data_IF_046200557196
#
_entry.id   IF_046200557196
#
_cell.length_a   1.000
_cell.length_b   1.000
_cell.length_c   1.000
_cell.angle_alpha   90.00
_cell.angle_beta   90.00
_cell.angle_gamma   90.00
#
_symmetry.space_group_name_H-M   'P 1'
#
loop_
_entity.id
_entity.type
_entity.pdbx_description
1 polymer ?
#
# COMPACT_ATOMS: atom_id res chain seq x y z
N UNK A 1 -0.41 4.96 41.03
CA UNK A 1 -0.10 6.40 41.61
C UNK A 1 0.73 6.06 42.99
N UNK A 2 1.55 7.39 43.31
CA UNK A 2 2.07 7.71 44.41
C UNK A 2 1.80 8.11 45.18
N UNK A 3 1.73 8.40 46.60
CA UNK A 3 1.46 9.28 47.70
C UNK A 3 1.70 10.50 47.57
N UNK A 4 1.13 11.67 48.43
CA UNK A 4 1.93 12.51 48.16
C UNK A 4 3.01 12.96 49.36
N UNK A 5 4.40 13.37 49.07
CA UNK A 5 4.80 12.83 50.11
C UNK A 5 5.67 14.69 50.46
N UNK A 6 5.29 15.49 50.79
CA UNK A 6 5.38 17.06 50.71
C UNK A 6 4.67 17.54 51.23
N UNK A 7 3.32 17.17 51.69
CA UNK A 7 1.90 17.71 51.57
C UNK A 7 2.33 18.06 53.47
N UNK A 8 2.08 19.26 53.98
CA UNK A 8 1.89 20.00 55.09
C UNK A 8 0.67 19.00 55.76
N UNK A 9 0.72 18.15 57.19
CA UNK A 9 -0.08 17.71 57.15
C UNK A 9 -0.43 18.74 58.79
N UNK A 10 -0.03 19.47 58.88
CA UNK A 10 -0.06 20.18 60.44
C UNK A 10 -1.33 21.23 59.95
N UNK A 11 -0.86 21.89 58.57
CA UNK A 11 -1.82 22.52 57.97
C UNK A 11 -3.18 22.25 57.04
N UNK A 12 -3.04 20.62 56.21
CA UNK A 12 -3.84 20.03 55.82
C UNK A 12 -4.24 18.71 56.84
N UNK A 13 -5.20 18.46 57.91
CA UNK A 13 -4.95 16.95 58.51
C UNK A 13 -5.72 16.42 57.49
N UNK A 14 -5.86 15.00 58.13
CA UNK A 14 -6.57 13.78 57.45
C UNK A 14 -8.06 13.72 58.57
N UNK A 15 -9.08 13.16 57.78
CA UNK A 15 -8.42 11.87 57.13
C UNK A 15 -8.12 11.97 55.44
N UNK A 16 -7.21 11.48 54.76
CA UNK A 16 -7.58 11.11 53.30
C UNK A 16 -7.76 10.17 52.41
N UNK A 17 -8.59 10.60 51.30
CA UNK A 17 -8.77 9.29 50.23
C UNK A 17 -8.38 9.81 48.85
N UNK A 18 -8.33 9.53 47.72
CA UNK A 18 -8.73 9.63 46.30
C UNK A 18 -9.36 9.57 45.55
N UNK A 19 -9.75 9.98 44.48
CA UNK A 19 -10.53 10.11 43.45
C UNK A 19 -9.64 9.53 41.92
N UNK A 20 -9.95 8.54 41.18
CA UNK A 20 -9.80 8.56 39.89
C UNK A 20 -10.35 8.87 39.20
N UNK A 21 -9.93 9.53 38.25
CA UNK A 21 -10.97 9.83 36.67
C UNK A 21 -10.09 9.20 35.71
N UNK A 22 -11.34 8.85 34.70
CA UNK A 22 -10.77 8.46 33.03
C UNK A 22 -11.13 9.69 31.98
N UNK A 23 -10.99 9.67 31.01
CA UNK A 23 -11.25 10.49 29.69
C UNK A 23 -10.87 8.89 28.76
N UNK A 24 -11.56 9.48 27.27
CA UNK A 24 -11.08 8.86 26.18
C UNK A 24 -10.08 9.54 25.53
N UNK A 25 -8.87 8.57 24.42
CA UNK A 25 -8.08 9.19 23.82
C UNK A 25 -7.39 10.21 24.79
N UNK A 26 -6.66 11.11 24.47
CA UNK A 26 -5.65 11.78 24.82
C UNK A 26 -6.04 12.90 25.51
N UNK A 27 -7.75 13.03 26.13
CA UNK A 27 -8.10 13.88 26.61
C UNK A 27 -8.15 14.32 27.83
N UNK A 28 -9.01 15.32 28.65
CA UNK A 28 -9.05 15.53 30.13
C UNK A 28 -9.63 14.75 30.67
N UNK A 29 -9.78 13.52 31.62
CA UNK A 29 -9.76 12.29 32.60
C UNK A 29 -10.86 13.11 33.39
N UNK A 30 -11.82 13.24 33.26
CA UNK A 30 -13.43 13.55 33.93
C UNK A 30 -14.40 12.78 34.61
N UNK A 31 -14.27 11.45 34.24
CA UNK A 31 -15.31 10.66 34.39
C UNK A 31 -14.80 10.12 35.49
N UNK A 32 -15.06 10.17 37.15
CA UNK A 32 -15.04 9.64 38.22
C UNK A 32 -15.06 7.91 38.17
N UNK A 33 -14.41 6.97 37.82
CA UNK A 33 -14.08 5.78 38.21
C UNK A 33 -13.99 4.89 39.36
N UNK A 34 -12.98 5.45 40.30
CA UNK A 34 -13.17 4.89 41.46
C UNK A 34 -12.56 6.06 42.63
N UNK A 35 -13.14 5.72 43.92
CA UNK A 35 -12.80 6.71 45.09
C UNK A 35 -11.88 5.23 46.08
N UNK A 36 -10.95 5.61 46.54
CA UNK A 36 -10.71 4.67 47.56
C UNK A 36 -11.24 5.23 49.17
N UNK A 37 -11.43 4.06 50.17
CA UNK A 37 -11.34 4.30 51.23
C UNK A 37 -10.39 5.58 51.98
N UNK A 38 -10.93 5.91 53.26
CA UNK A 38 -10.05 6.73 53.93
C UNK A 38 -9.32 6.39 54.79
N UNK A 39 -8.05 7.19 54.67
CA UNK A 39 -6.90 6.84 55.42
C UNK A 39 -6.71 8.06 56.35
N UNK A 40 -5.99 7.79 58.07
CA UNK A 40 -6.26 8.48 58.79
C UNK A 40 -4.69 9.55 58.11
N UNK A 41 -3.76 8.78 57.57
CA UNK A 41 -2.61 8.99 57.44
C UNK A 41 -1.77 9.33 55.54
N UNK A 42 -1.31 10.23 55.51
CA UNK A 42 -0.65 10.33 54.61
C UNK A 42 -0.49 9.39 53.27
N UNK A 43 -0.09 8.67 53.80
CA UNK A 43 0.46 7.29 53.02
C UNK A 43 -0.45 6.15 52.87
N UNK A 44 -1.40 5.80 51.98
CA UNK A 44 -2.41 5.62 51.82
C UNK A 44 -1.92 4.84 51.64
N UNK A 45 -3.00 3.18 52.02
CA UNK A 45 -2.40 1.91 51.38
C UNK A 45 -2.91 1.53 49.98
N UNK A 46 -4.06 2.52 49.77
CA UNK A 46 -4.52 1.91 48.46
C UNK A 46 -4.30 3.16 47.27
N UNK A 47 -3.11 2.61 46.23
CA UNK A 47 -2.28 3.21 45.31
C UNK A 47 -2.30 2.40 44.40
N UNK A 48 -3.09 1.64 43.56
CA UNK A 48 -3.58 0.81 42.57
C UNK A 48 -4.64 0.69 42.55
N UNK A 49 -5.10 0.31 40.94
CA UNK A 49 -6.65 0.47 40.55
C UNK A 49 -6.52 -0.65 39.18
N UNK A 50 -7.10 -1.09 39.13
CA UNK A 50 -7.32 -2.50 37.84
C UNK A 50 -8.74 -1.46 37.63
N UNK A 51 -8.97 -0.61 36.49
CA UNK A 51 -9.77 -0.54 35.38
C UNK A 51 -10.11 -2.04 34.69
N UNK A 52 -11.29 -2.74 34.66
CA UNK A 52 -11.94 -3.62 34.08
C UNK A 52 -12.77 -3.21 32.71
N UNK A 53 -12.91 -4.23 31.82
CA UNK A 53 -13.96 -3.97 30.75
C UNK A 53 -14.15 -2.78 29.78
N UNK A 54 -12.78 -2.76 29.98
CA UNK A 54 -12.58 -0.82 28.69
C UNK A 54 -12.15 -1.65 27.60
N UNK A 55 -12.29 -0.81 26.18
CA UNK A 55 -11.39 -1.14 25.36
C UNK A 55 -10.23 -0.42 25.06
N UNK A 56 -9.32 -0.98 24.59
CA UNK A 56 -8.00 -0.42 24.98
C UNK A 56 -7.48 -0.73 23.47
N UNK A 57 -8.12 -1.60 22.91
CA UNK A 57 -7.62 -1.62 21.28
C UNK A 57 -8.41 -0.29 19.86
N UNK A 58 -9.44 0.24 20.38
CA UNK A 58 -10.01 1.26 20.01
C UNK A 58 -9.58 2.65 19.88
N UNK A 59 -8.81 3.12 21.18
CA UNK A 59 -8.01 4.14 21.58
C UNK A 59 -7.36 4.34 22.95
N UNK A 60 -6.56 5.25 22.77
CA UNK A 60 -6.10 5.50 24.20
C UNK A 60 -6.75 5.96 25.39
N UNK A 61 -6.22 5.57 26.81
CA UNK A 61 -7.14 6.01 27.56
C UNK A 61 -6.40 6.88 28.68
N UNK A 62 -6.68 8.62 28.92
CA UNK A 62 -6.14 9.10 30.18
C UNK A 62 -6.37 8.92 31.37
N UNK A 63 -5.64 9.11 32.66
CA UNK A 63 -6.73 9.05 33.93
C UNK A 63 -5.63 10.07 34.77
N UNK A 64 -5.91 10.92 35.55
CA UNK A 64 -6.17 11.37 36.64
C UNK A 64 -6.41 10.85 38.29
N UNK A 65 -5.61 11.26 38.90
CA UNK A 65 -5.93 11.34 40.37
C UNK A 65 -6.19 12.51 41.12
N UNK A 66 -6.91 12.53 41.73
CA UNK A 66 -7.05 13.78 43.05
C UNK A 66 -6.79 13.16 44.44
N UNK A 67 -6.46 13.61 45.15
CA UNK A 67 -5.94 13.72 46.61
C UNK A 67 -7.07 14.80 47.39
N UNK A 68 -7.99 14.38 48.20
CA UNK A 68 -8.82 14.78 48.92
C UNK A 68 -8.70 14.48 50.73
N UNK A 69 -9.72 15.63 51.17
CA UNK A 69 -9.30 15.15 52.44
C UNK A 69 -11.06 15.43 53.24
N UNK A 70 -10.93 14.86 54.47
CA UNK A 70 -12.20 14.55 55.22
C UNK A 70 -12.96 13.69 54.91
N UNK A 71 -14.40 13.61 54.60
CA UNK A 71 -15.19 12.27 54.79
C UNK A 71 -16.04 12.69 53.41
N UNK A 72 -17.07 11.83 52.65
CA UNK A 72 -17.82 12.31 51.96
C UNK A 72 -17.10 12.68 50.40
N UNK A 73 -17.76 13.76 50.08
CA UNK A 73 -17.46 14.89 48.95
C UNK A 73 -15.69 14.90 48.80
N UNK A 74 -15.63 15.01 50.15
CA UNK A 74 -14.40 15.76 50.66
C UNK A 74 -13.43 17.09 49.87
N UNK A 75 -12.31 17.57 50.96
CA UNK A 75 -11.76 18.65 50.29
C UNK A 75 -10.63 18.30 49.39
N UNK A 76 -10.73 18.87 47.81
CA UNK A 76 -9.33 19.03 47.11
C UNK A 76 -8.08 19.24 47.82
N UNK A 77 -6.97 18.51 47.86
CA UNK A 77 -5.85 19.22 48.22
C UNK A 77 -4.83 19.35 47.41
N UNK A 78 -5.23 18.25 46.13
CA UNK A 78 -4.38 18.30 44.67
C UNK A 78 -4.74 17.34 44.05
N UNK A 79 -4.48 18.01 42.60
CA UNK A 79 -5.00 16.95 41.13
C UNK A 79 -3.04 16.20 41.06
N UNK A 80 -3.32 15.38 40.18
CA UNK A 80 -2.30 15.19 39.88
C UNK A 80 -1.95 15.62 38.48
N UNK A 81 -1.09 15.67 37.38
CA UNK A 81 -1.45 15.69 35.94
C UNK A 81 -1.76 14.29 35.27
N UNK A 82 -2.66 14.35 34.18
CA UNK A 82 -3.12 13.87 33.34
C UNK A 82 -1.89 12.45 32.70
N UNK A 83 -2.71 11.40 33.00
CA UNK A 83 -1.42 10.55 32.00
C UNK A 83 -1.94 9.50 31.38
N UNK A 84 -1.75 9.12 29.72
CA UNK A 84 -2.41 8.63 28.83
C UNK A 84 -1.78 6.89 29.60
N UNK A 85 -2.36 6.12 29.09
CA UNK A 85 -1.68 4.82 28.31
C UNK A 85 -1.07 4.86 26.87
N UNK A 86 -0.18 4.01 26.80
CA UNK A 86 0.28 4.47 25.67
C UNK A 86 -0.28 3.52 24.07
N UNK A 87 -0.56 4.09 23.68
CA UNK A 87 -1.54 3.57 21.83
C UNK A 87 -0.69 3.26 21.02
N UNK A 88 -0.88 1.84 20.64
CA UNK A 88 0.32 1.75 19.10
C UNK A 88 -0.91 1.67 18.80
N UNK A 89 -0.27 2.36 17.43
CA UNK A 89 -0.82 2.45 15.97
C UNK A 89 0.07 1.92 14.56
N UNK A 90 -0.10 1.31 13.94
CA UNK A 90 0.36 0.72 13.06
C UNK A 90 0.45 1.07 11.14
N UNK A 91 1.28 1.15 10.99
CA UNK A 91 1.40 1.80 9.38
C UNK A 91 1.92 0.64 8.47
N UNK A 92 1.07 -0.80 7.84
CA UNK A 92 1.75 -1.67 6.83
C UNK A 92 2.20 -1.02 5.74
N UNK A 93 3.30 -1.53 5.17
CA UNK A 93 4.15 -1.00 3.90
C UNK A 93 4.96 -2.33 3.39
N UNK A 94 5.09 -1.97 2.51
CA UNK A 94 5.95 -3.11 1.97
C UNK A 94 6.78 -4.35 2.11
N UNK A 95 6.90 -5.32 2.69
CA UNK A 95 8.19 -6.13 3.44
C UNK A 95 8.19 -5.96 5.07
N UNK A 96 7.31 -4.76 5.34
CA UNK A 96 7.40 -3.84 6.82
C UNK A 96 6.39 -3.09 7.44
N UNK A 97 6.35 -2.97 8.95
CA UNK A 97 5.46 -2.38 9.49
C UNK A 97 5.83 -1.24 10.30
N UNK A 98 5.83 -0.35 10.68
CA UNK A 98 5.97 1.72 11.22
C UNK A 98 4.93 0.99 12.42
N UNK A 99 5.47 1.00 13.30
CA UNK A 99 4.93 1.34 14.78
C UNK A 99 5.07 2.63 15.35
N UNK A 100 3.78 3.05 15.61
CA UNK A 100 3.66 4.55 16.28
C UNK A 100 3.11 4.64 17.37
N UNK A 101 3.81 5.18 18.39
CA UNK A 101 3.62 5.03 19.51
C UNK A 101 2.99 6.43 20.30
N UNK A 102 1.71 6.72 20.43
CA UNK A 102 1.31 7.87 20.55
C UNK A 102 0.75 7.51 22.33
N UNK A 103 1.22 8.57 22.99
CA UNK A 103 0.97 8.89 24.74
C UNK A 103 0.97 10.36 24.70
N UNK A 104 -0.03 10.50 26.15
CA UNK A 104 0.60 12.21 26.37
C UNK A 104 0.93 11.77 27.75
N UNK A 105 1.81 11.89 28.28
CA UNK A 105 2.42 11.85 30.08
C UNK A 105 3.20 13.00 30.52
N UNK A 106 3.07 13.32 31.52
CA UNK A 106 3.67 14.62 32.18
C UNK A 106 5.26 14.07 32.49
N UNK A 107 5.50 12.94 32.17
CA UNK A 107 7.16 12.45 31.97
C UNK A 107 7.69 12.14 30.59
N UNK A 108 8.89 12.34 30.66
CA UNK A 108 9.44 11.79 29.31
C UNK A 108 10.07 10.06 29.44
N UNK A 109 9.19 9.82 28.30
CA UNK A 109 9.58 8.17 27.98
C UNK A 109 11.04 8.68 27.19
N UNK A 110 11.86 7.01 27.35
CA UNK A 110 13.46 7.88 26.77
C UNK A 110 13.56 6.26 26.06
N UNK A 111 12.85 5.39 26.57
CA UNK A 111 13.20 4.09 25.68
C UNK A 111 11.63 3.53 25.43
N UNK A 112 11.86 2.78 24.45
CA UNK A 112 10.79 2.30 23.78
C UNK A 112 11.20 0.81 23.37
N UNK A 113 10.93 0.02 24.14
CA UNK A 113 10.84 -1.73 23.63
C UNK A 113 9.59 -2.44 23.05
N UNK A 114 10.10 -2.99 22.01
CA UNK A 114 9.07 -3.20 21.27
C UNK A 114 9.31 -4.76 21.11
N UNK A 115 8.18 -5.38 21.09
CA UNK A 115 7.42 -6.91 21.44
C UNK A 115 6.62 -7.49 20.26
N UNK A 116 7.37 -8.32 19.77
CA UNK A 116 6.41 -9.15 18.35
C UNK A 116 6.09 -10.54 18.92
N UNK A 117 4.56 -10.87 19.11
CA UNK A 117 3.67 -11.97 18.91
C UNK A 117 3.95 -12.85 18.23
N UNK A 118 4.87 -14.23 18.65
CA UNK A 118 5.17 -15.21 17.88
C UNK A 118 4.64 -16.47 18.18
N UNK A 119 3.19 -16.39 18.71
CA UNK A 119 2.31 -17.42 19.30
C UNK A 119 1.10 -16.57 20.11
N UNK A 120 0.15 -16.80 20.40
CA UNK A 120 -0.88 -16.13 21.23
C UNK A 120 -0.07 -16.14 22.55
N UNK A 121 -0.09 -14.93 23.15
CA UNK A 121 0.27 -14.94 24.47
C UNK A 121 1.77 -14.74 24.84
N UNK A 122 2.37 -14.94 23.89
CA UNK A 122 3.88 -15.55 23.85
C UNK A 122 4.79 -14.28 22.52
N UNK A 123 5.52 -13.47 23.74
CA UNK A 123 5.89 -12.77 22.52
C UNK A 123 7.45 -12.44 22.97
N UNK A 124 8.63 -12.13 21.58
CA UNK A 124 9.71 -11.95 21.73
C UNK A 124 10.00 -10.27 21.71
N UNK A 125 11.27 -10.45 22.47
CA UNK A 125 11.87 -8.65 21.86
C UNK A 125 12.45 -8.63 20.73
N UNK A 126 12.23 -7.38 20.32
CA UNK A 126 12.36 -7.54 18.68
C UNK A 126 13.25 -6.14 18.68
N UNK A 127 13.18 -5.27 19.69
CA UNK A 127 14.45 -4.07 19.52
C UNK A 127 13.76 -2.91 20.16
N UNK A 128 14.91 -2.23 20.44
CA UNK A 128 14.56 -0.68 21.15
C UNK A 128 14.74 0.46 20.51
N UNK A 129 13.33 1.17 20.66
CA UNK A 129 13.66 2.71 19.81
C UNK A 129 13.83 3.71 21.34
N UNK A 130 14.73 5.00 20.98
CA UNK A 130 14.68 6.39 21.46
C UNK A 130 13.92 7.56 21.22
N UNK A 131 12.74 6.87 19.69
CA UNK A 131 11.70 7.39 20.02
C UNK A 131 10.40 7.10 19.70
N UNK A 132 9.55 7.52 19.70
CA UNK A 132 8.16 7.22 19.76
C UNK A 132 7.55 6.75 18.27
N UNK A 133 8.71 6.07 17.10
CA UNK A 133 8.28 5.16 16.57
C UNK A 133 9.56 4.14 16.24
N UNK A 134 8.79 3.16 15.44
CA UNK A 134 10.09 1.98 15.09
C UNK A 134 9.26 1.53 14.09
N UNK A 135 10.33 0.31 13.32
CA UNK A 135 10.14 -0.22 11.97
C UNK A 135 10.82 -1.39 12.03
N UNK A 136 9.86 -2.25 11.59
CA UNK A 136 9.91 -3.81 11.62
C UNK A 136 9.96 -3.98 10.40
N UNK A 137 11.22 -4.60 9.88
CA UNK A 137 11.39 -5.10 8.25
C UNK A 137 11.85 -6.38 8.11
N UNK A 138 11.69 -6.90 6.92
CA UNK A 138 12.01 -7.94 6.63
C UNK A 138 10.57 -9.13 6.40
N UNK A 139 9.72 -8.49 6.54
CA UNK A 139 7.96 -8.86 6.85
C UNK A 139 7.97 -9.88 5.67
N UNK A 140 6.51 -10.88 6.15
CA UNK A 140 6.29 -11.56 4.70
C UNK A 140 4.79 -10.84 4.30
N UNK A 141 4.26 -10.33 2.79
CA UNK A 141 3.36 -9.70 2.79
C UNK A 141 2.28 -10.38 3.03
N UNK A 142 1.25 -9.69 3.34
CA UNK A 142 -0.14 -10.70 3.70
C UNK A 142 0.20 -11.37 5.29
N UNK A 143 1.01 -11.41 5.63
CA UNK A 143 0.95 -12.72 7.05
C UNK A 143 0.92 -10.96 8.09
N UNK A 144 0.01 -11.97 9.19
CA UNK A 144 -0.44 -11.25 10.59
C UNK A 144 0.89 -11.12 11.18
N UNK A 145 1.16 -9.77 12.13
CA UNK A 145 2.31 -9.65 13.44
C UNK A 145 1.69 -8.37 14.16
N UNK A 146 1.35 -9.24 15.16
CA UNK A 146 1.21 -8.58 16.40
C UNK A 146 2.30 -7.90 16.98
N UNK A 147 1.80 -6.71 17.78
CA UNK A 147 2.94 -6.00 18.59
C UNK A 147 2.81 -5.83 19.84
N UNK A 148 3.06 -5.75 20.94
CA UNK A 148 3.26 -4.52 22.06
C UNK A 148 4.42 -3.54 22.38
N UNK A 149 4.51 -2.47 23.50
CA UNK A 149 5.31 -2.11 23.11
C UNK A 149 5.31 -1.36 24.87
N UNK A 150 6.62 -1.52 25.48
CA UNK A 150 6.77 -0.94 26.73
C UNK A 150 7.87 0.08 26.77
N UNK A 151 6.98 1.18 26.66
CA UNK A 151 7.53 2.53 27.72
C UNK A 151 8.80 2.31 28.81
N UNK A 152 9.81 3.00 28.50
CA UNK A 152 10.25 3.39 30.22
C UNK A 152 10.99 4.88 30.11
N UNK A 153 10.39 5.33 31.26
CA UNK A 153 10.21 7.00 31.34
C UNK A 153 10.87 7.51 33.01
N UNK A 154 10.80 8.94 33.27
CA UNK A 154 11.05 9.52 34.37
C UNK A 154 10.58 10.68 34.07
N UNK A 155 10.34 11.17 35.42
CA UNK A 155 10.01 12.74 35.73
C UNK A 155 11.53 13.56 35.61
N UNK A 156 11.54 14.42 35.15
CA UNK A 156 12.60 15.28 35.45
C UNK A 156 13.46 15.81 36.89
N UNK A 157 12.62 15.50 37.92
CA UNK A 157 12.59 15.50 39.28
C UNK A 157 13.36 14.57 39.79
N UNK A 158 14.15 14.27 40.40
CA UNK A 158 14.91 12.76 40.83
C UNK A 158 14.19 12.17 41.68
N UNK A 159 13.64 13.32 42.97
CA UNK A 159 12.73 13.02 44.34
C UNK A 159 11.96 11.95 43.67
N UNK A 160 11.03 11.82 42.44
CA UNK A 160 9.89 11.06 42.04
C UNK A 160 10.17 9.74 41.87
N UNK A 161 9.20 9.09 42.04
CA UNK A 161 9.43 7.11 41.57
C UNK A 161 10.10 7.49 39.85
N UNK A 162 11.04 6.52 39.74
CA UNK A 162 11.81 6.24 38.56
C UNK A 162 12.25 4.39 38.59
N UNK A 163 12.10 3.81 37.95
CA UNK A 163 11.80 4.47 35.99
C UNK A 163 10.03 3.93 35.96
N UNK A 164 9.17 4.89 35.82
CA UNK A 164 8.24 4.58 34.95
C UNK A 164 7.94 3.66 34.09
N UNK A 165 7.08 3.19 33.89
CA UNK A 165 6.87 2.03 33.23
C UNK A 165 5.61 1.99 32.64
N UNK A 166 4.70 2.00 31.13
CA UNK A 166 3.79 2.11 30.44
C UNK A 166 3.91 1.11 29.19
N UNK A 167 2.41 0.39 28.96
CA UNK A 167 2.51 -0.69 27.94
C UNK A 167 1.14 -0.24 27.08
N UNK A 168 1.46 -0.19 25.92
CA UNK A 168 0.59 -0.32 24.76
C UNK A 168 -0.56 -1.63 24.83
N UNK A 169 -2.00 -1.29 24.16
CA UNK A 169 -2.20 -2.87 23.76
C UNK A 169 -1.65 -3.58 22.57
N UNK A 170 -2.23 -4.57 22.51
CA UNK A 170 -1.57 -5.49 21.78
C UNK A 170 -2.52 -4.94 20.32
N UNK A 171 -1.53 -4.57 19.18
CA UNK A 171 -2.11 -4.57 17.89
C UNK A 171 -1.52 -4.99 16.53
N UNK A 172 -2.11 -5.61 15.92
CA UNK A 172 -1.91 -6.59 14.80
C UNK A 172 -2.51 -5.47 13.21
N UNK A 173 -1.20 -5.82 12.30
CA UNK A 173 -1.31 -5.81 11.36
C UNK A 173 -0.68 -6.76 9.99
N UNK A 174 -0.81 -6.20 8.75
CA UNK A 174 0.19 -7.52 7.52
C UNK A 174 0.17 -6.40 6.92
N UNK A 175 1.93 -6.45 6.37
CA UNK A 175 2.70 -5.56 5.19
C UNK A 175 1.77 -6.03 4.02
N UNK A 176 1.79 -5.13 3.24
CA UNK A 176 0.90 -5.02 2.01
C UNK A 176 2.27 -4.93 0.98
N UNK A 177 2.05 -5.20 -0.02
CA UNK A 177 3.06 -5.73 -1.60
C UNK A 177 2.69 -4.50 -2.42
N UNK A 178 3.66 -3.83 -2.52
CA UNK A 178 3.23 -1.97 -2.75
C UNK A 178 4.25 -2.41 -4.36
N UNK A 179 5.13 -3.27 -4.36
CA UNK A 179 6.42 -3.98 -5.53
C UNK A 179 5.44 -4.18 -6.98
N UNK A 180 5.36 -3.38 -8.04
CA UNK A 180 5.01 -3.76 -9.48
C UNK A 180 6.03 -4.75 -9.93
N UNK A 181 5.77 -5.70 -10.47
CA UNK A 181 6.79 -6.41 -11.75
C UNK A 181 7.15 -5.82 -12.62
N UNK A 182 8.74 -6.02 -13.01
CA UNK A 182 9.43 -5.10 -13.86
C UNK A 182 8.28 -5.13 -14.87
N UNK A 183 8.33 -3.78 -16.05
CA UNK A 183 7.86 -4.44 -17.32
C UNK A 183 8.50 -5.13 -18.50
N UNK A 184 7.78 -5.92 -18.94
CA UNK A 184 8.04 -7.35 -20.08
C UNK A 184 8.64 -7.34 -21.24
N UNK A 185 9.69 -7.58 -21.46
CA UNK A 185 10.51 -7.48 -22.96
C UNK A 185 9.88 -7.90 -23.81
N UNK A 186 9.45 -7.02 -24.78
CA UNK A 186 7.81 -7.32 -25.78
C UNK A 186 8.71 -7.49 -27.43
N UNK A 187 8.77 -8.64 -27.62
CA UNK A 187 8.98 -8.95 -29.40
C UNK A 187 7.33 -8.97 -30.08
N UNK A 188 7.77 -8.67 -31.55
CA UNK A 188 6.87 -8.65 -32.19
C UNK A 188 7.40 -9.78 -33.56
N UNK A 189 6.24 -10.61 -34.04
CA UNK A 189 6.41 -11.26 -35.07
C UNK A 189 4.90 -11.16 -35.92
N UNK A 190 5.57 -10.37 -37.12
CA UNK A 190 4.64 -9.48 -37.91
C UNK A 190 4.55 -10.28 -39.04
N UNK A 191 3.49 -11.32 -39.42
CA UNK A 191 3.34 -12.04 -40.74
C UNK A 191 2.79 -11.50 -41.76
N UNK A 192 3.11 -11.46 -42.74
CA UNK A 192 2.50 -10.43 -43.55
C UNK A 192 2.03 -11.46 -44.95
N UNK A 193 2.00 -12.74 -45.05
CA UNK A 193 1.57 -13.62 -45.37
C UNK A 193 0.01 -14.05 -45.27
N UNK A 194 0.21 -14.55 -43.80
CA UNK A 194 -1.48 -14.75 -43.59
C UNK A 194 -1.44 -13.21 -42.09
N UNK A 195 -1.97 -12.18 -42.57
CA UNK A 195 -2.32 -11.22 -41.55
C UNK A 195 -2.57 -11.69 -40.20
N UNK A 196 -1.44 -12.04 -39.13
CA UNK A 196 -1.41 -12.06 -37.94
C UNK A 196 -0.47 -10.93 -37.46
N UNK A 197 -0.19 -11.14 -36.38
CA UNK A 197 1.06 -10.34 -35.53
C UNK A 197 0.82 -11.44 -34.03
N UNK A 198 1.95 -12.18 -34.06
CA UNK A 198 2.55 -12.88 -32.90
C UNK A 198 3.52 -12.06 -31.47
N UNK A 199 2.64 -12.00 -30.72
CA UNK A 199 3.53 -10.70 -29.64
C UNK A 199 3.87 -12.20 -28.54
N UNK A 200 5.19 -12.04 -28.39
CA UNK A 200 5.84 -12.87 -27.32
C UNK A 200 6.70 -11.89 -26.17
N UNK A 201 6.53 -11.85 -25.00
CA UNK A 201 7.43 -11.47 -23.75
C UNK A 201 8.44 -12.49 -23.23
N UNK A 202 9.01 -11.84 -21.89
CA UNK A 202 9.76 -12.68 -20.70
C UNK A 202 8.63 -12.25 -19.98
N UNK A 203 8.84 -13.79 -19.05
CA UNK A 203 8.03 -13.68 -17.31
C UNK A 203 8.62 -12.64 -16.69
N UNK A 204 8.39 -11.72 -16.07
CA UNK A 204 8.85 -10.90 -14.60
C UNK A 204 9.65 -12.25 -13.80
N UNK A 205 8.80 -13.12 -13.48
CA UNK A 205 8.92 -14.34 -12.27
C UNK A 205 10.27 -15.21 -12.66
N UNK A 206 11.04 -15.10 -13.47
CA UNK A 206 11.70 -15.19 -13.70
C UNK A 206 13.30 -14.87 -13.66
N UNK A 207 13.19 -13.26 -13.02
CA UNK A 207 13.99 -12.14 -12.95
C UNK A 207 13.81 -11.13 -11.71
N UNK A 208 13.09 -10.74 -11.65
CA UNK A 208 12.69 -9.46 -11.35
C UNK A 208 11.01 -9.50 -10.04
N UNK A 209 10.40 -10.47 -10.43
CA UNK A 209 9.08 -10.59 -10.00
C UNK A 209 8.98 -12.35 -9.47
N UNK A 210 8.15 -12.05 -8.09
CA UNK A 210 7.98 -13.59 -7.97
C UNK A 210 6.45 -13.66 -8.13
N UNK A 211 5.41 -13.02 -8.18
CA UNK A 211 3.84 -12.98 -8.07
C UNK A 211 3.25 -12.51 -8.94
N UNK A 212 4.04 -12.28 -10.17
CA UNK A 212 3.36 -11.90 -11.67
C UNK A 212 1.83 -12.83 -11.98
N UNK A 213 0.79 -12.56 -12.02
CA UNK A 213 -0.76 -13.08 -12.71
C UNK A 213 -1.29 -13.01 -13.67
N UNK A 214 -1.04 -11.86 -14.14
CA UNK A 214 -1.88 -11.60 -15.65
C UNK A 214 -0.58 -10.10 -16.56
N UNK A 215 -0.87 -10.25 -17.83
CA UNK A 215 -0.64 -9.37 -18.72
C UNK A 215 -1.56 -8.56 -19.32
N UNK A 216 -1.59 -7.46 -19.26
CA UNK A 216 -2.61 -6.17 -20.27
C UNK A 216 -1.46 -6.30 -21.91
N UNK A 217 -2.41 -6.62 -23.11
CA UNK A 217 -1.87 -6.04 -23.94
C UNK A 217 -2.14 -5.01 -24.38
N UNK A 218 -1.22 -3.98 -24.94
CA UNK A 218 -2.02 -2.62 -25.04
C UNK A 218 -1.57 -2.49 -26.39
N UNK A 219 -2.21 -1.61 -27.49
CA UNK A 219 -2.40 -1.55 -28.82
C UNK A 219 -3.00 -0.42 -29.56
N UNK A 220 -2.54 0.30 -30.46
CA UNK A 220 -2.97 1.43 -31.21
C UNK A 220 -2.78 0.99 -32.71
N UNK A 221 -3.95 1.66 -33.76
CA UNK A 221 -3.48 1.10 -35.24
C UNK A 221 -2.81 2.18 -35.72
N UNK A 222 -2.17 3.14 -35.09
CA UNK A 222 -1.82 4.11 -35.42
C UNK A 222 -0.64 4.86 -34.64
N UNK A 223 0.82 5.09 -35.47
CA UNK A 223 1.97 5.57 -34.94
C UNK A 223 2.05 6.40 -33.87
N UNK A 224 2.32 6.47 -32.57
CA UNK A 224 2.28 7.42 -31.86
C UNK A 224 0.95 8.00 -31.06
N UNK A 225 0.03 7.25 -32.01
CA UNK A 225 -1.99 7.15 -31.07
C UNK A 225 -1.49 6.32 -29.76
N UNK A 226 -2.77 6.63 -29.19
CA UNK A 226 -2.93 6.09 -27.90
C UNK A 226 -2.95 4.44 -27.72
N UNK A 227 -2.44 4.25 -26.46
CA UNK A 227 -2.37 2.58 -26.69
C UNK A 227 -3.87 2.34 -25.82
N UNK A 228 -4.59 1.25 -25.91
CA UNK A 228 -5.66 0.97 -25.26
C UNK A 228 -5.61 -0.75 -24.69
N UNK A 229 -6.24 -0.84 -23.71
CA UNK A 229 -5.96 -2.17 -23.55
C UNK A 229 -7.13 -3.07 -24.79
N UNK A 230 -6.15 -4.13 -25.02
CA UNK A 230 -7.05 -4.96 -25.93
C UNK A 230 -7.29 -6.64 -25.98
N UNK A 231 -6.21 -6.95 -24.55
CA UNK A 231 -6.70 -7.82 -23.68
C UNK A 231 -6.01 -8.22 -22.70
N UNK A 232 -6.43 -9.14 -21.91
CA UNK A 232 -5.68 -9.31 -20.50
C UNK A 232 -5.54 -10.80 -20.45
N UNK A 233 -4.20 -11.56 -20.60
CA UNK A 233 -3.48 -12.80 -20.58
C UNK A 233 -3.71 -13.11 -18.76
N UNK A 234 -4.32 -13.63 -18.22
CA UNK A 234 -4.59 -13.94 -17.02
C UNK A 234 -3.39 -15.72 -16.71
N UNK A 235 -1.81 -15.64 -16.32
CA UNK A 235 -1.00 -16.94 -16.35
C UNK A 235 0.26 -16.46 -16.44
N UNK A 236 1.28 -16.19 -15.29
CA UNK A 236 2.40 -15.73 -15.54
C UNK A 236 3.29 -16.33 -16.58
N UNK A 237 2.87 -17.84 -17.10
CA UNK A 237 3.52 -18.44 -17.73
C UNK A 237 2.77 -18.44 -19.35
N UNK A 238 1.82 -17.52 -19.44
CA UNK A 238 1.02 -17.56 -20.67
C UNK A 238 1.55 -15.74 -21.86
N UNK A 239 3.01 -15.73 -22.11
CA UNK A 239 3.91 -15.17 -22.42
C UNK A 239 3.69 -14.99 -24.35
N UNK A 240 2.66 -15.29 -25.02
CA UNK A 240 2.23 -14.98 -25.87
C UNK A 240 0.73 -14.84 -25.89
N UNK A 241 0.69 -14.00 -26.81
CA UNK A 241 -0.72 -13.11 -27.56
C UNK A 241 -0.50 -13.33 -29.15
N UNK A 242 -1.60 -13.58 -29.77
CA UNK A 242 -2.19 -13.48 -31.75
C UNK A 242 -2.71 -12.79 -31.55
N UNK A 243 -2.94 -11.56 -32.46
CA UNK A 243 -3.84 -10.40 -32.88
C UNK A 243 -4.10 -11.01 -33.79
N UNK A 244 -5.64 -11.22 -34.46
CA UNK A 244 -6.29 -11.38 -35.80
C UNK A 244 -7.06 -10.54 -35.97
N UNK A 245 -6.84 -8.80 -36.07
CA UNK A 245 -8.14 -7.95 -36.72
C UNK A 245 -8.69 -8.31 -37.40
N UNK A 246 -8.50 -9.28 -38.97
CA UNK A 246 -8.61 -9.47 -39.97
C UNK A 246 -8.59 -8.59 -40.79
N UNK A 247 -7.84 -7.25 -41.14
CA UNK A 247 -7.86 -6.26 -42.05
C UNK A 247 -6.39 -6.06 -42.66
N UNK A 248 -6.13 -5.37 -41.38
CA UNK A 248 -4.81 -4.97 -41.20
C UNK A 248 -4.08 -5.36 -40.02
N UNK A 249 -2.52 -5.46 -39.84
CA UNK A 249 -1.85 -5.57 -39.08
C UNK A 249 -1.29 -4.55 -38.88
N UNK A 250 -1.12 -3.56 -38.93
CA UNK A 250 -0.12 -2.53 -38.66
C UNK A 250 -0.75 -1.93 -37.65
N UNK A 251 0.02 -1.31 -36.87
CA UNK A 251 0.08 -1.20 -35.10
C UNK A 251 1.13 -1.08 -34.00
N UNK A 252 0.77 -0.46 -33.25
CA UNK A 252 2.11 -0.70 -32.44
C UNK A 252 1.14 -1.19 -30.56
N UNK A 253 1.96 -1.94 -30.36
CA UNK A 253 1.95 -2.75 -28.78
C UNK A 253 2.83 -2.28 -27.83
N UNK A 254 2.09 -2.70 -26.96
CA UNK A 254 2.84 -2.62 -25.78
C UNK A 254 2.24 -3.65 -24.71
N UNK A 255 3.03 -4.25 -23.49
CA UNK A 255 2.47 -5.58 -22.42
C UNK A 255 2.86 -4.71 -20.63
N UNK A 256 1.88 -4.97 -20.37
CA UNK A 256 1.80 -4.51 -18.82
C UNK A 256 2.06 -5.72 -18.30
N UNK A 257 2.54 -6.18 -16.76
CA UNK A 257 2.79 -7.29 -16.14
C UNK A 257 1.71 -6.61 -14.49
N UNK A 258 1.03 -7.52 -14.01
CA UNK A 258 0.40 -7.53 -13.22
C UNK A 258 0.52 -8.44 -11.78
N UNK A 259 0.91 -8.28 -10.73
CA UNK A 259 1.34 -8.86 -10.01
C UNK A 259 -0.25 -9.69 -8.84
N UNK A 260 -0.58 -10.53 -8.08
CA UNK A 260 -1.19 -10.76 -7.61
C UNK A 260 -2.18 -10.14 -6.54
N UNK A 261 -2.00 -9.41 -6.12
CA UNK A 261 -2.60 -7.71 -5.15
C UNK A 261 -3.01 -7.00 -6.27
N UNK A 262 -2.42 -6.81 -7.52
CA UNK A 262 -2.77 -5.94 -8.80
C UNK A 262 -1.88 -4.37 -9.10
N UNK A 263 -0.71 -4.27 -8.44
CA UNK A 263 -0.07 -3.54 -8.85
C UNK A 263 0.46 -3.88 -10.25
N UNK A 264 0.60 -2.85 -11.28
CA UNK A 264 0.41 -3.09 -12.47
C UNK A 264 2.12 -1.98 -12.81
N UNK A 265 2.80 -3.02 -13.71
CA UNK A 265 4.45 -2.80 -13.78
C UNK A 265 3.63 -1.23 -15.15
N UNK A 266 5.41 -0.96 -15.40
CA UNK A 266 5.27 0.27 -16.57
C UNK A 266 5.20 -0.39 -18.01
N UNK A 267 4.36 0.58 -18.87
CA UNK A 267 4.76 -0.07 -20.05
C UNK A 267 5.85 -0.77 -20.73
N UNK A 268 5.98 -2.01 -21.03
CA UNK A 268 7.01 -1.98 -22.06
C UNK A 268 7.65 -1.78 -23.21
N UNK A 269 8.73 -1.27 -23.80
CA UNK A 269 8.94 -0.69 -25.23
C UNK A 269 7.86 -1.26 -25.92
N UNK A 270 7.66 0.14 -26.84
CA UNK A 270 6.56 -0.34 -27.60
C UNK A 270 7.04 -0.78 -29.12
N UNK A 271 6.58 -1.86 -29.50
CA UNK A 271 6.98 -2.24 -31.16
C UNK A 271 5.65 -2.35 -31.90
N UNK A 272 6.36 -2.00 -33.04
CA UNK A 272 5.37 -1.55 -34.19
C UNK A 272 5.54 -2.68 -35.39
N UNK A 273 4.23 -3.14 -36.14
CA UNK A 273 4.20 -3.99 -37.33
C UNK A 273 3.56 -2.61 -38.17
N UNK A 274 3.52 -3.84 -39.61
CA UNK A 274 3.28 -2.85 -40.56
C UNK A 274 2.33 -4.07 -41.47
N UNK A 275 1.74 -3.19 -42.20
CA UNK A 275 0.58 -4.05 -43.12
C UNK A 275 1.38 -4.83 -44.39
N UNK A 276 2.81 -4.38 -44.51
CA UNK A 276 3.72 -4.87 -45.41
C UNK A 276 2.91 -4.62 -47.08
N UNK A 277 3.26 -3.24 -47.40
CA UNK A 277 2.47 -3.36 -48.55
C UNK A 277 3.05 -3.90 -50.05
N UNK A 278 2.36 -4.74 -50.27
CA UNK A 278 1.50 -5.82 -51.74
C UNK A 278 1.08 -4.66 -52.27
N UNK A 279 1.92 -4.71 -53.82
CA UNK A 279 0.79 -4.23 -54.90
C UNK A 279 1.81 -4.70 -56.77
N UNK A 280 0.74 -5.38 -56.99
CA UNK A 280 1.28 -6.15 -58.38
C UNK A 280 0.56 -5.97 -59.56
N UNK A 281 1.07 -5.40 -60.91
CA UNK A 281 0.02 -5.16 -61.64
C UNK A 281 -0.17 -6.50 -62.82
N UNK A 282 -1.11 -7.20 -63.04
CA UNK A 282 -1.13 -7.79 -64.02
C UNK A 282 -0.23 -7.52 -65.65
N UNK A 283 0.14 -8.29 -65.86
CA UNK A 283 1.16 -8.12 -66.99
C UNK A 283 0.34 -8.76 -68.39
N UNK A 284 -1.20 -9.06 -68.18
CA UNK A 284 -2.03 -8.96 -69.37
C UNK A 284 -3.04 -8.64 -68.88
N UNK A 285 -3.98 -8.37 -69.67
CA UNK A 285 -5.98 -8.12 -69.34
C UNK A 285 -6.64 -8.64 -70.97
N UNK A 286 -7.76 -8.92 -70.69
CA UNK A 286 -8.61 -9.87 -72.34
C UNK A 286 -9.57 -8.87 -72.01
N UNK A 287 -10.31 -7.30 -72.18
CA UNK A 287 -11.11 -7.26 -72.32
C UNK A 287 -12.40 -7.58 -73.50
N UNK A 288 -12.76 -9.27 -72.64
CA UNK A 288 -13.34 -9.62 -74.36
C UNK A 288 -15.00 -9.79 -73.28
N UNK A 289 -15.15 -9.47 -72.34
CA UNK A 289 -16.75 -9.32 -71.28
C UNK A 289 -16.77 -10.53 -71.05
N UNK A 290 -15.96 -11.92 -70.58
CA UNK A 290 -16.35 -13.01 -69.91
C UNK A 290 -16.58 -12.95 -68.44
N UNK A 291 -16.41 -11.90 -68.11
CA UNK A 291 -15.97 -11.86 -66.22
C UNK A 291 -14.58 -12.12 -65.53
N UNK A 292 -13.71 -12.35 -66.76
CA UNK A 292 -12.19 -12.87 -66.43
C UNK A 292 -11.43 -12.04 -66.84
N UNK A 293 -10.48 -11.51 -65.72
CA UNK A 293 -9.66 -10.52 -66.81
C UNK A 293 -10.03 -9.40 -67.58
N UNK A 294 -11.32 -8.56 -67.64
CA UNK A 294 -11.77 -7.58 -68.01
C UNK A 294 -11.25 -6.52 -68.01
N UNK A 295 -10.64 -6.53 -66.92
CA UNK A 295 -10.00 -5.19 -66.71
C UNK A 295 -8.83 -5.35 -66.07
N UNK A 296 -7.59 -4.31 -65.87
CA UNK A 296 -6.41 -3.88 -65.58
C UNK A 296 -6.12 -3.22 -64.47
N UNK A 297 -6.50 -4.24 -63.56
CA UNK A 297 -6.57 -3.75 -61.93
C UNK A 297 -5.47 -4.46 -61.45
N UNK A 298 -5.03 -3.96 -60.39
CA UNK A 298 -4.25 -4.78 -59.32
C UNK A 298 -4.16 -6.13 -58.55
N UNK A 299 -3.53 -7.31 -58.41
CA UNK A 299 -4.05 -8.64 -57.79
C UNK A 299 -2.79 -9.54 -57.82
N UNK A 300 -2.08 -9.57 -56.31
CA UNK A 300 -2.70 -9.22 -55.12
C UNK A 300 -2.47 -7.45 -54.99
N UNK A 301 -3.30 -6.99 -53.68
CA UNK A 301 -2.68 -5.62 -53.23
C UNK A 301 -3.55 -5.47 -52.22
N UNK A 302 -2.70 -4.79 -50.63
CA UNK A 302 -2.98 -4.68 -49.79
C UNK A 302 -2.03 -3.25 -48.64
N UNK A 303 -2.27 -2.72 -48.00
CA UNK A 303 -1.72 -1.67 -47.27
C UNK A 303 -1.53 -0.61 -48.51
N UNK A 304 -2.32 -0.56 -49.71
CA UNK A 304 -1.99 0.26 -50.13
C UNK A 304 -3.37 1.72 -50.24
N UNK A 305 -2.88 2.49 -50.41
CA UNK A 305 -3.89 3.66 -49.78
C UNK A 305 -4.53 4.45 -51.05
N UNK A 306 -3.04 4.67 -52.20
CA UNK A 306 -3.32 5.57 -53.09
C UNK A 306 -2.23 5.19 -53.99
N UNK A 307 -2.56 4.96 -55.57
CA UNK A 307 -1.98 4.85 -56.69
C UNK A 307 -1.76 5.70 -57.53
N UNK A 308 -1.04 6.50 -57.98
CA UNK A 308 -0.56 7.04 -59.57
C UNK A 308 -0.31 6.37 -60.44
N UNK A 309 -0.65 6.13 -61.43
CA UNK A 309 -0.83 5.49 -62.73
C UNK A 309 -1.16 5.81 -63.82
N UNK A 310 0.13 5.41 -64.26
CA UNK A 310 0.18 6.41 -66.05
C UNK A 310 0.95 5.35 -66.58
N UNK A 311 -0.25 5.51 -67.86
CA UNK A 311 0.20 4.64 -68.97
C UNK A 311 0.88 5.47 -70.29
N UNK A 312 1.86 4.19 -71.12
CA UNK A 312 2.42 5.05 -72.30
C UNK A 312 2.48 4.45 -73.25
N UNK A 313 2.16 4.71 -74.58
CA UNK A 313 2.44 3.93 -75.56
C UNK A 313 4.02 3.74 -75.83
N UNK A 314 4.08 2.97 -76.87
CA UNK A 314 5.23 2.62 -77.36
C UNK A 314 6.65 3.63 -78.05
N UNK A 315 5.71 4.55 -77.83
CA UNK A 315 6.59 5.89 -78.44
C UNK A 315 6.98 7.23 -76.67
N UNK A 316 6.58 6.73 -76.21
CA UNK A 316 6.53 7.55 -74.81
C UNK A 316 5.56 8.55 -74.58
N UNK A 317 4.00 8.28 -75.31
CA UNK A 317 3.34 9.20 -75.19
C UNK A 317 2.06 8.93 -74.24
N UNK A 318 1.62 9.17 -73.42
CA UNK A 318 0.65 9.45 -71.91
C UNK A 318 -0.51 9.05 -72.99
N UNK A 319 -1.23 8.14 -72.70
CA UNK A 319 -2.54 7.30 -73.74
C UNK A 319 -3.50 7.37 -72.00
N UNK A 320 -3.42 7.15 -70.83
CA UNK A 320 -4.05 7.03 -69.96
C UNK A 320 -3.41 7.52 -68.27
N UNK A 321 -4.35 7.86 -67.32
CA UNK A 321 -4.01 8.16 -66.23
C UNK A 321 -5.25 7.90 -65.32
N UNK A 322 -4.76 7.61 -64.00
CA UNK A 322 -6.14 7.22 -63.14
C UNK A 322 -5.11 7.35 -61.64
N UNK A 323 -6.14 8.21 -61.27
CA UNK A 323 -5.83 8.51 -59.21
C UNK A 323 -6.44 7.02 -58.24
#
# INVERSE_FOLDING_TARGET
>A
WSNAWDLDTAQYPGPYFFKLYVGTGFTTANTLIHTTGTSPFLQHPDTAFQHLNINTVDGAHTYRVELLRGTGDGELIGSGNTASSVFLDLEPNDEQITLHMDHSTPWINTVYDVFRETSPGVSTFIGTSGTDTYVDTALVNGQEYCYYVRTTGAYSDPGIVSPLINFSQVACDRPVDLTPPCAPALALDNDCETPLNTLTWNNPNESCADDTYRYHIWFTDSLGGTLEVVATIVGAELTTFLHTDGLSVAGCYAVTAIDSVGNESVLSDTVCGDNCPVYELPNVFTPNNDDRNDFFVPFPYRGVKEIDLHIFNRWGMLVFTSK
#
